data_IF_915319581522
#
_entry.id   IF_915319581522
#
_cell.length_a   1.000
_cell.length_b   1.000
_cell.length_c   1.000
_cell.angle_alpha   90.00
_cell.angle_beta   90.00
_cell.angle_gamma   90.00
#
_symmetry.space_group_name_H-M   'P 1'
#
loop_
_entity.id
_entity.type
_entity.pdbx_description
1 polymer ?
#
# COMPACT_ATOMS: atom_id res chain seq x y z
N UNK A 1 -22.82 1.29 -4.25
CA UNK A 1 -22.78 -0.83 -4.45
C UNK A 1 -21.37 -0.70 -4.63
N UNK A 2 -20.43 -0.20 -5.91
CA UNK A 2 -19.07 -0.76 -6.35
C UNK A 2 -18.74 -0.17 -5.19
N UNK A 3 -18.48 1.41 -4.69
CA UNK A 3 -17.84 2.19 -3.51
C UNK A 3 -17.51 1.24 -2.53
N UNK A 4 -18.58 1.14 -1.59
CA UNK A 4 -19.10 0.36 -0.68
C UNK A 4 -18.30 -1.00 -0.46
N UNK A 5 -18.56 -1.69 -1.84
CA UNK A 5 -17.70 -2.79 -1.95
C UNK A 5 -16.37 -3.04 -2.01
N UNK A 6 -16.08 -1.81 -2.11
CA UNK A 6 -14.66 -1.63 -2.67
C UNK A 6 -13.74 -1.14 -1.18
N UNK A 7 -14.63 -0.52 -0.79
CA UNK A 7 -14.53 0.40 0.97
C UNK A 7 -14.51 -1.25 2.10
N UNK A 8 -15.30 -2.09 1.87
CA UNK A 8 -15.08 -3.36 2.96
C UNK A 8 -14.53 -4.38 2.44
N UNK A 9 -14.18 -4.76 1.28
CA UNK A 9 -13.23 -5.75 0.65
C UNK A 9 -12.34 -5.74 0.17
N UNK A 10 -11.45 -4.24 -0.68
CA UNK A 10 -10.51 -4.25 -1.27
C UNK A 10 -9.52 -3.18 -0.01
N UNK A 11 -10.32 -1.77 0.33
CA UNK A 11 -9.62 -0.81 0.88
C UNK A 11 -9.00 -1.58 2.12
N UNK A 12 -9.39 -2.24 3.04
CA UNK A 12 -8.40 -2.71 3.90
C UNK A 12 -7.33 -3.52 3.53
N UNK A 13 -7.49 -4.27 2.19
CA UNK A 13 -6.03 -5.25 1.72
C UNK A 13 -5.15 -4.09 1.08
N UNK A 14 -5.19 -3.22 0.43
CA UNK A 14 -4.84 -2.11 -0.79
C UNK A 14 -3.46 -1.83 -0.20
N UNK A 15 -2.56 -1.62 0.74
CA UNK A 15 -1.25 -2.03 1.39
C UNK A 15 -0.72 -3.25 1.25
N UNK A 16 -1.27 -4.29 1.22
CA UNK A 16 -0.99 -5.45 1.04
C UNK A 16 -0.61 -6.19 -0.38
N UNK A 17 -1.83 -5.56 -1.37
CA UNK A 17 -1.81 -6.31 -2.56
C UNK A 17 -0.89 -4.62 -3.42
N UNK A 18 -0.49 -3.66 -3.23
CA UNK A 18 -0.03 -2.78 -3.62
C UNK A 18 1.83 -3.10 -3.71
N UNK A 19 2.02 -3.76 -2.15
CA UNK A 19 3.30 -4.81 -2.39
C UNK A 19 3.39 -5.45 -3.21
N UNK A 20 2.58 -6.16 -3.22
CA UNK A 20 2.17 -7.52 -3.91
C UNK A 20 2.98 -7.28 -5.10
N UNK A 21 2.17 -6.40 -5.87
CA UNK A 21 1.96 -5.86 -7.23
C UNK A 21 3.39 -5.09 -7.22
N UNK A 22 4.17 -4.70 -6.85
CA UNK A 22 5.23 -3.83 -6.72
C UNK A 22 6.77 -4.39 -6.66
N UNK A 23 6.17 -5.58 -6.19
CA UNK A 23 7.22 -6.39 -5.58
C UNK A 23 8.06 -7.51 -6.81
N UNK A 24 6.71 -7.77 -7.38
CA UNK A 24 6.41 -8.90 -8.69
C UNK A 24 6.97 -7.66 -9.78
N UNK A 25 6.48 -6.29 -10.32
CA UNK A 25 7.24 -5.64 -11.37
C UNK A 25 8.45 -5.40 -11.31
N UNK A 26 9.09 -5.26 -9.81
CA UNK A 26 10.53 -5.34 -9.59
C UNK A 26 11.27 -6.05 -10.35
N UNK A 27 10.97 -7.29 -9.61
CA UNK A 27 11.78 -8.85 -9.91
C UNK A 27 11.47 -8.98 -11.69
N UNK A 28 10.07 -8.57 -11.86
CA UNK A 28 9.66 -9.01 -13.91
C UNK A 28 11.04 -7.88 -14.36
N UNK A 29 10.85 -6.40 -14.12
CA UNK A 29 12.10 -5.23 -15.03
C UNK A 29 13.48 -6.09 -14.66
N UNK A 30 13.70 -6.64 -13.42
CA UNK A 30 14.84 -7.04 -13.64
C UNK A 30 15.56 -8.54 -14.42
N UNK A 31 14.88 -9.68 -14.21
CA UNK A 31 14.41 -11.01 -14.94
C UNK A 31 15.12 -10.75 -16.03
N UNK A 32 14.19 -9.17 -16.67
CA UNK A 32 13.98 -8.63 -18.40
C UNK A 32 15.54 -8.30 -18.40
N UNK A 33 16.07 -7.20 -17.54
CA UNK A 33 16.94 -6.69 -17.73
C UNK A 33 18.76 -7.60 -17.79
N UNK A 34 18.35 -8.82 -16.94
CA UNK A 34 19.53 -9.63 -16.77
C UNK A 34 19.50 -10.82 -18.07
N UNK A 35 18.01 -11.27 -18.50
CA UNK A 35 18.13 -12.65 -18.86
C UNK A 35 17.17 -12.11 -20.24
N UNK A 36 16.59 -11.26 -20.72
CA UNK A 36 16.06 -10.68 -22.15
C UNK A 36 14.45 -10.77 -21.64
N UNK A 37 13.98 -10.93 -22.84
CA UNK A 37 12.43 -11.60 -22.98
C UNK A 37 12.10 -12.59 -22.31
N UNK A 38 12.89 -14.17 -22.79
CA UNK A 38 12.94 -15.33 -22.62
C UNK A 38 12.71 -15.25 -20.32
N UNK A 39 13.72 -14.80 -20.23
CA UNK A 39 13.41 -14.69 -18.56
C UNK A 39 12.21 -14.08 -17.87
N UNK A 40 11.93 -13.17 -18.82
CA UNK A 40 11.05 -12.43 -18.21
C UNK A 40 9.69 -13.42 -18.53
N UNK A 41 9.13 -13.80 -19.31
CA UNK A 41 8.45 -14.43 -20.07
C UNK A 41 7.89 -15.81 -19.40
N UNK A 42 9.01 -16.43 -19.04
CA UNK A 42 9.45 -17.87 -18.82
C UNK A 42 8.86 -18.18 -17.17
N UNK A 43 8.99 -17.13 -16.44
CA UNK A 43 8.74 -16.54 -15.42
C UNK A 43 6.80 -16.30 -14.92
N UNK A 44 6.56 -16.08 -16.32
CA UNK A 44 4.74 -15.90 -16.30
C UNK A 44 3.66 -16.95 -15.68
N UNK A 45 3.85 -18.13 -16.22
CA UNK A 45 3.46 -19.04 -16.12
C UNK A 45 3.50 -19.99 -17.29
N UNK A 46 2.66 -21.54 -16.96
CA UNK A 46 3.04 -22.82 -18.39
C UNK A 46 2.31 -22.29 -19.36
N UNK A 47 1.31 -21.28 -19.63
CA UNK A 47 0.71 -21.11 -20.65
C UNK A 47 1.32 -19.98 -21.46
N UNK A 48 2.61 -19.76 -21.35
CA UNK A 48 3.14 -18.05 -21.92
C UNK A 48 4.47 -18.72 -22.08
N UNK A 49 5.08 -18.84 -23.91
CA UNK A 49 6.27 -19.46 -24.01
C UNK A 49 6.92 -17.93 -25.23
N UNK A 50 8.37 -17.86 -24.87
CA UNK A 50 8.63 -16.83 -25.76
C UNK A 50 9.67 -18.22 -26.98
N UNK A 51 8.92 -17.93 -28.09
CA UNK A 51 10.17 -18.67 -29.06
C UNK A 51 11.27 -17.76 -29.46
N UNK A 52 12.00 -18.92 -30.04
CA UNK A 52 13.58 -18.27 -30.73
C UNK A 52 13.21 -17.42 -31.89
N UNK A 53 12.07 -17.42 -32.62
CA UNK A 53 12.03 -16.57 -33.63
C UNK A 53 11.34 -15.10 -32.90
N UNK A 54 11.13 -14.89 -31.85
CA UNK A 54 10.84 -13.13 -31.49
C UNK A 54 9.67 -13.27 -30.98
N UNK A 55 8.50 -14.37 -30.95
CA UNK A 55 7.01 -14.37 -31.28
C UNK A 55 6.77 -14.97 -29.63
N UNK A 56 5.94 -14.14 -29.23
CA UNK A 56 5.47 -14.70 -28.03
C UNK A 56 4.16 -15.29 -28.03
N UNK A 57 3.71 -16.83 -27.96
CA UNK A 57 2.97 -17.79 -27.77
C UNK A 57 2.03 -17.59 -25.93
N UNK A 58 0.91 -17.88 -26.80
CA UNK A 58 -0.09 -17.61 -25.02
C UNK A 58 -1.34 -18.63 -25.54
N UNK A 59 -1.27 -19.18 -24.47
CA UNK A 59 -2.03 -20.79 -24.59
C UNK A 59 -3.19 -20.08 -23.45
N UNK A 60 -4.48 -19.70 -24.22
CA UNK A 60 -5.27 -19.47 -23.07
C UNK A 60 -6.57 -20.07 -23.24
N UNK A 61 -7.44 -20.10 -22.49
CA UNK A 61 -8.27 -21.29 -22.50
C UNK A 61 -9.87 -20.89 -23.11
N UNK A 62 -9.73 -19.70 -23.66
CA UNK A 62 -11.06 -19.38 -24.52
C UNK A 62 -10.48 -19.98 -26.35
N UNK A 63 -11.98 -20.09 -26.81
CA UNK A 63 -11.89 -20.72 -27.73
C UNK A 63 -11.58 -19.49 -29.29
N UNK A 64 -10.88 -18.22 -28.54
CA UNK A 64 -10.84 -16.69 -29.85
C UNK A 64 -9.44 -16.97 -29.37
N UNK A 65 -8.64 -17.46 -30.91
CA UNK A 65 -7.36 -17.06 -31.09
C UNK A 65 -7.09 -16.60 -32.25
N UNK A 66 -5.67 -16.27 -32.48
CA UNK A 66 -5.32 -15.31 -33.93
C UNK A 66 -3.77 -14.84 -33.37
N UNK A 67 -3.03 -14.58 -34.64
CA UNK A 67 -1.88 -13.78 -34.47
C UNK A 67 -1.96 -11.82 -34.96
N UNK A 68 -0.85 -11.50 -34.18
CA UNK A 68 -0.62 -10.03 -34.51
C UNK A 68 0.70 -9.50 -33.54
N UNK A 69 0.78 -8.19 -34.12
CA UNK A 69 2.00 -7.70 -33.08
C UNK A 69 1.00 -6.46 -32.60
N UNK A 70 1.62 -5.92 -31.56
CA UNK A 70 1.06 -4.48 -30.55
C UNK A 70 1.74 -3.29 -31.56
N UNK A 71 0.73 -2.36 -31.05
CA UNK A 71 1.20 -1.36 -31.53
C UNK A 71 2.36 -0.63 -31.46
N UNK A 72 2.95 0.36 -31.61
CA UNK A 72 3.80 1.37 -31.51
C UNK A 72 4.03 1.59 -29.76
N UNK A 73 3.37 1.58 -29.00
CA UNK A 73 2.98 1.32 -27.32
C UNK A 73 3.37 0.08 -26.58
N UNK A 74 3.55 -1.52 -27.80
CA UNK A 74 3.86 -2.65 -26.78
C UNK A 74 3.07 -3.52 -26.57
N UNK A 75 3.39 -4.34 -25.85
CA UNK A 75 2.71 -4.99 -24.79
C UNK A 75 2.79 -4.78 -23.19
N UNK A 76 1.40 -4.68 -22.95
CA UNK A 76 1.89 -3.53 -21.74
C UNK A 76 1.46 -5.01 -20.54
N UNK A 77 2.26 -5.55 -19.40
CA UNK A 77 2.04 -6.26 -18.35
C UNK A 77 1.52 -5.79 -17.13
N UNK A 78 0.50 -6.81 -16.89
CA UNK A 78 -0.14 -6.29 -15.63
C UNK A 78 -0.67 -7.37 -14.97
N UNK A 79 0.25 -7.38 -13.95
CA UNK A 79 0.26 -8.77 -12.52
C UNK A 79 -1.44 -8.17 -11.97
N UNK A 80 -1.74 -9.35 -11.78
CA UNK A 80 -3.20 -8.93 -11.06
C UNK A 80 -3.46 -10.45 -10.02
N UNK A 81 -3.44 -9.89 -8.58
CA UNK A 81 -4.11 -10.57 -7.31
C UNK A 81 -5.05 -11.02 -7.42
N UNK A 82 -6.43 -10.96 -8.34
CA UNK A 82 -7.17 -11.28 -8.60
C UNK A 82 -7.48 -12.56 -9.42
N UNK A 83 -6.18 -12.38 -10.48
CA UNK A 83 -6.42 -13.74 -11.46
C UNK A 83 -5.44 -15.14 -10.73
N UNK A 84 -5.71 -16.25 -11.47
CA UNK A 84 -4.99 -17.44 -11.00
C UNK A 84 -4.31 -18.04 -12.86
N UNK A 85 -4.86 -17.08 -13.72
CA UNK A 85 -4.15 -17.56 -15.58
C UNK A 85 -4.05 -16.66 -15.56
N UNK A 86 -3.32 -16.90 -16.47
CA UNK A 86 -2.78 -15.48 -17.62
C UNK A 86 -4.32 -14.85 -18.58
N UNK A 87 -4.24 -13.77 -18.66
CA UNK A 87 -5.67 -13.36 -19.78
C UNK A 87 -4.73 -12.12 -20.29
N UNK A 88 -5.34 -12.11 -21.66
CA UNK A 88 -5.08 -10.89 -22.38
C UNK A 88 -6.45 -10.65 -23.58
N UNK A 89 -6.37 -9.35 -23.41
CA UNK A 89 -7.53 -8.52 -24.36
C UNK A 89 -6.67 -8.69 -25.49
N UNK A 90 -6.77 -8.97 -26.65
CA UNK A 90 -6.24 -8.78 -28.15
C UNK A 90 -7.42 -8.16 -29.27
N UNK A 91 -7.56 -7.27 -29.57
CA UNK A 91 -8.87 -7.11 -30.60
C UNK A 91 -7.70 -6.68 -31.95
N UNK A 92 -8.10 -7.79 -33.05
CA UNK A 92 -7.19 -7.66 -34.20
C UNK A 92 -7.68 -6.41 -35.15
N UNK A 93 -9.09 -5.98 -34.89
CA UNK A 93 -9.84 -5.04 -35.39
C UNK A 93 -8.56 -3.61 -34.73
N UNK A 94 -8.53 -3.49 -33.41
CA UNK A 94 -7.98 -2.10 -32.76
C UNK A 94 -6.70 -2.98 -31.74
N UNK A 95 -5.76 -3.14 -32.36
CA UNK A 95 -4.09 -3.37 -31.75
C UNK A 95 -4.13 -2.75 -30.78
N UNK A 96 -4.30 -1.52 -30.72
CA UNK A 96 -3.99 -0.53 -29.43
C UNK A 96 -4.09 -0.49 -27.96
N UNK A 97 -4.64 -1.41 -27.55
CA UNK A 97 -4.64 -2.29 -26.30
C UNK A 97 -4.19 -3.51 -26.30
N UNK A 98 -2.89 -3.81 -26.82
CA UNK A 98 -2.13 -4.93 -26.42
C UNK A 98 -1.79 -5.03 -24.91
N UNK A 99 -2.75 -5.76 -24.04
CA UNK A 99 -2.56 -6.03 -22.66
C UNK A 99 -2.67 -7.17 -22.26
N UNK A 100 -1.29 -8.13 -21.47
CA UNK A 100 -1.65 -9.48 -20.89
C UNK A 100 -1.48 -8.61 -19.37
N UNK A 101 -2.59 -9.70 -18.60
CA UNK A 101 -2.58 -9.87 -17.18
C UNK A 101 -2.26 -11.75 -16.81
N UNK A 102 -1.14 -11.72 -15.56
CA UNK A 102 -0.76 -12.60 -15.38
C UNK A 102 -1.17 -12.51 -14.23
N UNK A 103 -0.59 -13.85 -13.25
CA UNK A 103 -1.00 -13.81 -11.17
C UNK A 103 0.44 -13.22 -11.47
N UNK A 104 0.18 -12.26 -9.93
CA UNK A 104 1.13 -11.43 -9.60
C UNK A 104 2.27 -12.49 -8.88
N UNK A 105 3.57 -12.30 -8.87
CA UNK A 105 4.27 -13.27 -7.53
C UNK A 105 4.10 -13.28 -6.44
N UNK A 106 3.98 -13.97 -5.07
CA UNK A 106 3.49 -13.77 -4.04
C UNK A 106 1.78 -13.25 -3.79
N UNK A 107 1.15 -13.97 -4.57
CA UNK A 107 -0.40 -13.53 -4.23
C UNK A 107 -1.17 -14.59 -3.30
N UNK A 108 -0.61 -15.39 -3.22
CA UNK A 108 -0.55 -16.79 -2.28
C UNK A 108 -0.48 -15.99 -0.78
N UNK A 109 -0.07 -14.55 -0.41
CA UNK A 109 0.50 -13.98 0.39
C UNK A 109 -0.75 -13.55 1.22
N UNK A 110 -1.63 -13.11 0.33
CA UNK A 110 -2.42 -12.81 0.60
C UNK A 110 -4.07 -13.29 1.12
N UNK A 111 -3.81 -14.77 0.92
CA UNK A 111 -4.61 -15.59 1.55
C UNK A 111 -4.47 -16.22 2.94
N UNK A 112 -5.72 -16.04 3.30
CA UNK A 112 -5.67 -16.44 5.08
C UNK A 112 -5.91 -15.26 5.49
N UNK A 113 -6.37 -15.12 6.93
CA UNK A 113 -6.84 -14.30 7.83
C UNK A 113 -6.04 -12.93 7.75
N UNK A 114 -5.70 -11.66 7.08
CA UNK A 114 -5.05 -10.74 6.96
C UNK A 114 -6.33 -10.20 7.87
N UNK A 115 -5.64 -9.78 9.38
CA UNK A 115 -6.05 -8.64 10.27
C UNK A 115 -4.91 -7.93 10.08
N UNK A 116 -5.70 -6.77 9.12
CA UNK A 116 -5.26 -5.20 9.47
C UNK A 116 -4.81 -5.36 10.47
N UNK A 117 -3.82 -4.74 11.08
CA UNK A 117 -3.84 -4.27 12.48
C UNK A 117 -4.05 -2.64 12.58
N UNK A 118 -5.07 -2.87 13.69
CA UNK A 118 -5.87 -1.77 13.56
C UNK A 118 -4.88 -0.45 14.09
N UNK A 119 -4.72 0.29 13.10
CA UNK A 119 -3.63 1.41 12.81
C UNK A 119 -3.56 2.05 14.88
N UNK A 120 -5.20 2.40 15.01
CA UNK A 120 -5.12 2.64 16.22
C UNK A 120 -4.44 2.05 17.39
N UNK A 121 -4.74 0.91 17.35
CA UNK A 121 -3.93 -0.14 18.38
C UNK A 121 -2.47 0.04 18.07
N UNK A 122 -2.15 0.08 17.02
CA UNK A 122 -0.67 -0.15 16.20
C UNK A 122 0.38 0.72 17.01
N UNK A 123 0.11 2.07 16.74
CA UNK A 123 0.22 3.07 17.73
C UNK A 123 0.45 2.89 19.45
N UNK A 124 -0.62 2.68 20.15
CA UNK A 124 -0.91 2.64 21.10
C UNK A 124 0.27 1.02 22.00
N UNK A 125 0.44 0.19 20.43
CA UNK A 125 1.19 -1.13 20.96
C UNK A 125 2.84 -0.51 20.99
N UNK A 126 3.42 0.53 19.64
CA UNK A 126 4.31 1.14 19.94
C UNK A 126 5.18 2.21 20.83
N UNK A 127 4.20 3.01 21.22
CA UNK A 127 4.37 3.92 22.15
C UNK A 127 3.56 3.72 23.61
N UNK A 128 2.68 2.92 23.87
CA UNK A 128 1.25 2.95 24.57
C UNK A 128 0.44 4.07 24.34
N UNK A 129 -1.01 3.23 25.14
CA UNK A 129 -1.96 4.06 24.85
C UNK A 129 -1.75 5.59 25.31
N UNK A 130 -1.08 6.06 26.40
CA UNK A 130 -1.28 7.53 26.86
C UNK A 130 -0.83 8.08 26.37
N UNK A 131 0.44 7.90 25.28
CA UNK A 131 1.13 8.87 24.31
C UNK A 131 0.68 8.84 22.74
N UNK A 132 -0.19 7.33 22.59
CA UNK A 132 -0.91 7.12 21.41
C UNK A 132 -1.77 8.02 21.33
N UNK A 133 -2.70 8.69 22.22
CA UNK A 133 -4.01 9.27 22.45
C UNK A 133 -3.14 10.69 22.16
N UNK A 134 -2.49 11.65 23.12
CA UNK A 134 -1.87 12.25 22.81
C UNK A 134 -1.49 13.03 21.52
N UNK A 135 -0.59 11.98 20.28
CA UNK A 135 -0.14 12.38 19.33
C UNK A 135 -1.45 11.95 18.34
N UNK A 136 -2.38 11.51 18.53
CA UNK A 136 -3.53 11.79 18.08
C UNK A 136 -4.11 12.83 18.12
N UNK A 137 -4.61 13.29 19.26
CA UNK A 137 -5.47 14.69 19.56
C UNK A 137 -4.42 15.70 19.46
N UNK A 138 -3.60 15.83 18.93
CA UNK A 138 -2.43 16.93 18.72
C UNK A 138 -2.84 17.16 17.51
N UNK A 139 -4.20 17.70 17.00
CA UNK A 139 -4.16 18.69 14.91
C UNK A 139 -3.98 19.77 15.04
N UNK A 140 -3.96 20.30 16.79
CA UNK A 140 -3.87 21.96 16.39
C UNK A 140 -2.83 21.95 17.69
N UNK A 141 -2.25 22.92 18.25
CA UNK A 141 -1.18 23.26 19.28
C UNK A 141 -2.08 23.54 20.19
N UNK A 142 -1.74 22.51 21.50
CA UNK A 142 -2.65 22.48 22.28
C UNK A 142 -1.42 22.95 24.00
N UNK A 143 -2.12 23.29 25.21
CA UNK A 143 -1.25 23.33 26.30
C UNK A 143 -1.57 21.78 27.11
N UNK A 144 -0.75 21.76 27.91
CA UNK A 144 -0.65 20.51 29.18
C UNK A 144 -1.73 20.46 29.65
N UNK A 145 -3.20 21.61 29.90
CA UNK A 145 -4.05 21.61 30.42
C UNK A 145 -4.82 21.03 29.88
N UNK A 146 -5.42 21.89 28.58
CA UNK A 146 -6.30 21.67 27.04
C UNK A 146 -6.44 20.29 26.89
N UNK A 147 -4.90 19.56 26.56
CA UNK A 147 -4.94 18.30 26.61
C UNK A 147 -5.37 17.21 27.94
N UNK A 148 -5.66 17.31 29.18
CA UNK A 148 -5.93 16.77 30.32
C UNK A 148 -7.47 17.37 30.58
N UNK A 149 -8.06 18.32 30.10
CA UNK A 149 -9.53 18.70 29.62
C UNK A 149 -9.91 17.81 28.83
N UNK A 150 -9.44 17.44 27.87
CA UNK A 150 -9.81 16.68 26.43
C UNK A 150 -10.07 15.47 26.72
N UNK A 151 -8.85 14.99 27.82
CA UNK A 151 -8.57 13.12 27.85
C UNK A 151 -9.58 13.27 29.40
N UNK A 152 -10.12 14.22 30.09
CA UNK A 152 -10.08 13.71 31.42
C UNK A 152 -9.87 13.12 32.57
N UNK A 153 -8.39 14.10 32.24
CA UNK A 153 -7.18 13.39 33.38
C UNK A 153 -6.31 14.74 33.85
N UNK A 154 -5.72 14.16 34.99
CA UNK A 154 -5.08 15.37 35.93
C UNK A 154 -4.23 16.01 34.69
N UNK A 155 -3.54 17.49 35.09
CA UNK A 155 -2.55 17.54 34.34
C UNK A 155 -0.95 16.97 34.45
N UNK A 156 -0.91 16.52 35.74
CA UNK A 156 0.48 15.77 35.94
C UNK A 156 0.31 13.87 35.15
N UNK A 157 -0.85 13.43 35.00
CA UNK A 157 -1.25 12.73 34.03
C UNK A 157 -0.56 12.70 32.43
N UNK A 158 -0.81 13.82 32.11
CA UNK A 158 -0.89 14.28 31.07
C UNK A 158 0.57 14.78 30.69
N UNK A 159 1.38 15.54 32.13
CA UNK A 159 2.86 16.01 32.25
C UNK A 159 3.73 15.08 31.82
N UNK A 160 3.55 13.89 32.86
CA UNK A 160 4.40 12.64 32.38
C UNK A 160 4.65 12.20 31.11
N UNK A 161 3.67 12.14 30.39
CA UNK A 161 4.29 11.46 28.71
C UNK A 161 4.78 12.75 27.81
N UNK A 162 4.69 14.07 27.90
CA UNK A 162 4.93 15.04 27.34
C UNK A 162 6.90 14.68 27.06
N UNK A 163 7.65 14.61 28.00
CA UNK A 163 9.09 14.99 28.29
C UNK A 163 9.40 13.59 27.08
N UNK A 164 8.86 12.90 27.35
CA UNK A 164 9.55 11.39 26.31
C UNK A 164 9.36 11.58 25.06
N UNK A 165 8.06 11.96 24.68
CA UNK A 165 7.27 12.30 22.89
C UNK A 165 8.25 13.47 22.19
N UNK A 166 8.73 14.68 23.46
CA UNK A 166 9.91 15.80 22.73
C UNK A 166 10.95 15.16 22.28
N UNK A 167 11.92 14.48 23.64
CA UNK A 167 13.04 13.99 23.36
C UNK A 167 13.31 13.29 22.39
N UNK A 168 11.90 11.94 21.72
CA UNK A 168 12.32 11.36 20.89
C UNK A 168 11.58 12.03 19.61
N UNK A 169 11.50 13.78 19.62
CA UNK A 169 11.23 14.13 18.58
C UNK A 169 9.81 14.19 17.81
N UNK A 170 8.90 13.64 18.47
CA UNK A 170 7.68 13.82 18.15
C UNK A 170 6.35 14.70 18.50
N UNK A 171 7.05 15.38 19.57
CA UNK A 171 6.37 17.01 19.59
C UNK A 171 7.38 17.78 20.08
N UNK A 172 7.07 19.00 19.78
CA UNK A 172 8.02 20.25 19.91
C UNK A 172 7.21 21.52 20.92
N UNK A 173 7.87 22.25 21.75
CA UNK A 173 6.74 23.09 22.61
C UNK A 173 7.59 24.26 22.23
N UNK A 174 6.40 25.07 22.39
CA UNK A 174 6.76 26.99 22.44
C UNK A 174 6.32 27.12 23.67
N UNK A 175 6.07 28.62 24.44
CA UNK A 175 5.65 28.97 25.12
C UNK A 175 4.75 30.49 24.27
N UNK A 176 3.81 30.46 25.00
CA UNK A 176 2.76 31.16 24.94
C UNK A 176 1.96 31.98 25.54
N UNK A 177 1.68 33.03 26.05
CA UNK A 177 0.79 33.80 27.35
C UNK A 177 0.63 33.12 28.47
N UNK A 178 2.15 32.64 29.09
CA UNK A 178 2.54 32.04 30.06
C UNK A 178 2.08 30.80 30.10
N UNK A 179 2.09 29.58 29.39
CA UNK A 179 1.95 28.27 29.43
C UNK A 179 2.69 27.84 27.73
N UNK A 180 2.76 26.59 27.95
CA UNK A 180 3.77 25.89 26.54
C UNK A 180 2.42 24.82 26.20
N UNK A 181 2.67 25.68 24.65
CA UNK A 181 1.79 24.97 23.64
C UNK A 181 2.91 23.58 23.05
N UNK A 182 2.14 22.37 22.68
CA UNK A 182 2.61 21.71 22.19
C UNK A 182 1.91 21.48 20.87
N UNK A 183 2.76 21.26 19.93
CA UNK A 183 2.43 20.40 18.98
C UNK A 183 3.50 19.53 18.18
N UNK A 184 2.57 19.07 16.77
CA UNK A 184 3.52 18.03 16.58
C UNK A 184 4.50 18.39 15.51
N UNK A 185 5.92 17.59 16.11
CA UNK A 185 6.64 17.74 15.11
C UNK A 185 6.68 16.61 13.47
N UNK A 186 7.39 17.25 12.60
CA UNK A 186 7.40 16.75 11.00
C UNK A 186 7.24 15.34 11.42
N UNK A 187 7.75 14.32 12.02
CA UNK A 187 7.63 13.33 12.38
C UNK A 187 6.75 12.46 13.69
N UNK A 188 5.74 13.47 14.31
CA UNK A 188 4.70 13.20 14.50
C UNK A 188 3.42 13.41 13.84
N UNK A 189 3.81 14.11 12.85
CA UNK A 189 2.57 14.27 11.90
C UNK A 189 2.47 13.44 11.37
N UNK A 190 3.48 12.99 10.66
CA UNK A 190 3.71 11.59 9.73
C UNK A 190 3.32 10.35 10.83
N UNK A 191 3.78 10.31 12.00
CA UNK A 191 3.20 9.27 12.63
C UNK A 191 1.82 9.02 13.00
N UNK A 192 1.19 10.01 13.30
CA UNK A 192 -0.32 10.53 13.44
C UNK A 192 -1.40 10.49 12.28
N UNK A 193 -0.35 10.32 10.99
CA UNK A 193 -1.77 10.58 9.83
C UNK A 193 -1.65 9.03 9.58
N UNK A 194 -0.64 8.22 9.41
CA UNK A 194 -0.56 6.79 9.61
C UNK A 194 -1.63 6.40 10.07
N UNK A 195 -2.16 6.62 11.88
CA UNK A 195 -2.69 6.20 12.70
C UNK A 195 -3.92 7.08 13.02
N UNK A 196 -4.54 8.22 12.37
CA UNK A 196 -6.12 8.22 12.56
C UNK A 196 -6.84 8.01 11.01
N UNK A 197 -8.08 7.05 12.12
CA UNK A 197 -8.95 7.17 10.73
C UNK A 197 -9.73 7.94 10.47
N UNK A 198 -9.71 7.93 9.32
CA UNK A 198 -10.80 9.09 8.81
C UNK A 198 -12.42 8.76 8.68
N UNK A 199 -12.84 9.41 10.10
CA UNK A 199 -14.00 9.48 10.54
C UNK A 199 -14.85 9.57 9.32
#
# INVERSE_FOLDING_TARGET
MLDDYHRAAIAPYWSAIGRVLESDITFRGREFAQRGATGLFDGLGSSIHWLDNGLLEVHLTTSSGGDGSPDDRGLVLTPSVFTKNVSTIWNPASPAHSWLSYPARGQGTLIGEYSPVDPSRALATLVGSAKADLLLALTEPASTSQLAHRFSVTPSAVSQNLPVLRVNGLIEGSRHGGSVLYRLSPLGQQMAAIHRKDR
#
